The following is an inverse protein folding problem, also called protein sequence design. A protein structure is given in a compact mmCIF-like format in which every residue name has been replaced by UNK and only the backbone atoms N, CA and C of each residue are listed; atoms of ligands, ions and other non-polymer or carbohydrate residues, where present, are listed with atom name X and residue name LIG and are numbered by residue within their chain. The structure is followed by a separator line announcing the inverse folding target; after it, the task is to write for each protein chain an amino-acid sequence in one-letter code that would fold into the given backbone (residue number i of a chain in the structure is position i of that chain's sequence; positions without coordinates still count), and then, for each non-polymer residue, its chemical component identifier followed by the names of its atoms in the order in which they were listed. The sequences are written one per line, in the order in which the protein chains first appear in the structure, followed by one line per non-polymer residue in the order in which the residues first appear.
data_IF_053766189425
#
_entry.id   IF_053766189425
#
_cell.length_a   1.000
_cell.length_b   1.000
_cell.length_c   1.000
_cell.angle_alpha   90.00
_cell.angle_beta   90.00
_cell.angle_gamma   90.00
#
_symmetry.space_group_name_H-M   'P 1'
#
loop_
_entity.id
_entity.type
_entity.pdbx_description
1 polymer ?
#
# COMPACT_ATOMS: atom_id res chain seq x y z
N UNK A 1 -6.90 -4.97 -8.10
CA UNK A 1 -8.38 -4.93 -7.78
C UNK A 1 -9.04 -4.53 -6.56
N UNK A 2 -8.62 -4.50 -5.45
CA UNK A 2 -8.69 -4.28 -4.22
C UNK A 2 -9.17 -2.92 -4.05
N UNK A 3 -9.32 -2.16 -2.85
CA UNK A 3 -9.87 -1.07 -2.49
C UNK A 3 -9.41 0.23 -2.51
N UNK A 4 -7.97 -0.20 -2.78
CA UNK A 4 -6.68 0.86 -2.81
C UNK A 4 -6.52 0.48 -4.14
N UNK A 5 -6.08 -0.50 -4.82
CA UNK A 5 -5.30 -0.89 -5.80
C UNK A 5 -6.11 -0.77 -7.04
N UNK A 6 -7.80 -0.62 -6.84
CA UNK A 6 -8.66 -0.54 -7.97
C UNK A 6 -8.45 1.26 -8.09
N UNK A 7 -8.31 2.32 -7.11
CA UNK A 7 -7.65 3.63 -7.31
C UNK A 7 -6.62 4.13 -7.80
N UNK A 8 -5.87 3.33 -7.25
CA UNK A 8 -3.90 3.91 -8.10
C UNK A 8 -4.16 3.04 -8.72
N UNK A 9 -4.50 1.89 -9.81
CA UNK A 9 -5.00 2.15 -11.10
C UNK A 9 -5.21 3.09 -12.47
N UNK A 10 -6.40 3.53 -11.64
CA UNK A 10 -7.08 4.71 -12.44
C UNK A 10 -6.61 6.23 -11.81
N UNK A 11 -5.51 6.13 -11.11
CA UNK A 11 -5.14 7.68 -10.52
C UNK A 11 -4.04 7.48 -11.77
N UNK A 12 -2.92 6.44 -12.06
CA UNK A 12 -1.63 6.79 -12.69
C UNK A 12 -2.08 6.45 -14.38
N UNK A 13 -3.32 5.81 -14.75
CA UNK A 13 -3.70 5.57 -16.29
C UNK A 13 -4.30 7.45 -16.11
N UNK A 14 -4.95 8.17 -15.39
CA UNK A 14 -5.48 9.53 -15.58
C UNK A 14 -4.10 10.21 -15.79
N UNK A 15 -2.99 10.07 -14.75
CA UNK A 15 -1.76 10.92 -15.09
C UNK A 15 -0.94 10.51 -16.89
N UNK A 16 -1.32 9.40 -17.72
CA UNK A 16 -0.61 8.97 -18.49
C UNK A 16 -0.03 7.65 -18.33
N UNK A 17 0.21 7.19 -17.15
CA UNK A 17 1.09 6.01 -17.53
C UNK A 17 0.68 4.96 -17.90
N UNK A 18 1.77 4.01 -18.43
CA UNK A 18 1.14 2.33 -18.73
C UNK A 18 1.24 1.62 -17.60
N UNK A 19 -0.17 0.78 -17.62
CA UNK A 19 -0.58 0.59 -16.04
C UNK A 19 -0.27 -1.25 -16.24
N UNK A 20 0.49 -2.39 -15.66
CA UNK A 20 0.10 -3.77 -15.73
C UNK A 20 -0.42 -3.71 -14.22
N UNK A 21 -1.84 -3.91 -14.35
CA UNK A 21 -2.18 -4.68 -12.98
C UNK A 21 -1.82 -6.02 -13.00
N UNK A 22 -1.87 -6.47 -11.95
CA UNK A 22 -1.64 -8.15 -11.15
C UNK A 22 -2.71 -8.28 -10.31
N UNK A 23 -3.39 -9.18 -10.56
CA UNK A 23 -4.28 -9.81 -9.94
C UNK A 23 -5.03 -11.16 -10.03
N UNK A 24 -4.96 -11.60 -8.55
CA UNK A 24 -5.91 -12.98 -8.78
C UNK A 24 -7.23 -13.13 -9.84
N UNK A 25 -7.85 -11.88 -9.60
CA UNK A 25 -9.06 -11.59 -10.06
C UNK A 25 -9.10 -10.13 -10.97
N UNK A 26 -8.91 -10.22 -12.61
CA UNK A 26 -8.51 -9.57 -13.24
C UNK A 26 -10.09 -8.78 -13.92
N UNK A 27 -11.15 -9.34 -13.35
CA UNK A 27 -12.12 -9.22 -14.01
C UNK A 27 -12.66 -7.52 -13.66
N UNK A 28 -12.20 -7.31 -12.40
CA UNK A 28 -12.20 -6.35 -11.12
C UNK A 28 -11.36 -4.79 -11.84
N UNK A 29 -10.32 -5.54 -12.47
CA UNK A 29 -9.36 -4.27 -13.12
C UNK A 29 -9.99 -2.97 -14.24
N UNK A 30 -10.15 -1.55 -14.15
CA UNK A 30 -10.59 -0.96 -14.71
C UNK A 30 -10.13 -0.85 -16.54
N UNK A 31 -11.07 -1.23 -17.00
CA UNK A 31 -11.07 -1.27 -18.91
C UNK A 31 -10.80 0.10 -19.22
N UNK A 32 -9.44 0.97 -19.44
CA UNK A 32 -8.73 1.92 -19.74
C UNK A 32 -7.98 1.92 -20.72
N UNK A 33 -7.81 2.87 -21.33
CA UNK A 33 -6.59 2.94 -22.90
C UNK A 33 -5.68 2.23 -22.32
N UNK A 34 -4.85 2.98 -21.55
CA UNK A 34 -3.31 2.53 -20.54
C UNK A 34 -3.24 1.37 -19.86
N UNK A 35 -4.53 0.82 -19.86
CA UNK A 35 -4.12 -0.44 -18.58
C UNK A 35 -4.16 -1.78 -19.19
N UNK A 36 -3.57 -2.24 -18.49
CA UNK A 36 -3.44 -3.95 -18.96
C UNK A 36 -3.64 -4.87 -17.18
N UNK A 37 -4.14 -6.25 -17.91
CA UNK A 37 -4.49 -6.71 -16.82
C UNK A 37 -3.93 -8.20 -16.99
N UNK A 38 -3.25 -8.72 -15.67
CA UNK A 38 -2.61 -9.96 -15.98
C UNK A 38 -3.03 -10.97 -14.80
N UNK A 39 -3.54 -12.15 -14.65
CA UNK A 39 -4.04 -12.59 -13.68
C UNK A 39 -2.95 -13.42 -13.26
N UNK A 40 -2.31 -12.82 -12.05
CA UNK A 40 -1.07 -14.05 -11.19
C UNK A 40 -1.30 -14.35 -9.82
N UNK A 41 -0.81 -15.40 -9.57
CA UNK A 41 -1.14 -16.06 -8.30
C UNK A 41 0.33 -15.83 -7.54
N UNK A 42 0.57 -15.07 -6.27
CA UNK A 42 1.58 -14.70 -5.69
C UNK A 42 2.66 -15.72 -4.96
N UNK A 43 2.07 -16.97 -4.70
CA UNK A 43 2.44 -17.81 -4.57
C UNK A 43 3.65 -18.35 -5.56
N UNK A 44 3.01 -18.24 -6.90
CA UNK A 44 4.35 -18.53 -8.41
C UNK A 44 5.10 -17.33 -8.11
N UNK A 45 6.48 -17.58 -7.32
CA UNK A 45 7.68 -16.16 -7.47
C UNK A 45 7.94 -16.22 -8.51
N UNK A 46 7.95 -17.45 -9.73
CA UNK A 46 8.88 -17.01 -11.18
C UNK A 46 8.08 -16.33 -11.77
N UNK A 47 6.52 -16.67 -12.05
CA UNK A 47 5.84 -16.00 -12.69
C UNK A 47 5.39 -14.70 -12.06
N UNK A 48 5.35 -14.18 -11.21
CA UNK A 48 5.26 -13.06 -10.50
C UNK A 48 6.52 -11.75 -10.80
N UNK A 49 8.18 -12.69 -10.97
CA UNK A 49 8.89 -12.25 -11.18
C UNK A 49 9.15 -11.77 -12.56
N UNK A 50 8.57 -12.85 -13.66
CA UNK A 50 8.77 -12.45 -14.70
C UNK A 50 7.92 -11.39 -15.64
N UNK A 51 6.34 -11.08 -14.96
CA UNK A 51 5.68 -10.40 -15.09
C UNK A 51 5.97 -8.74 -14.65
N UNK A 52 7.25 -8.66 -13.38
CA UNK A 52 7.37 -7.73 -12.87
C UNK A 52 8.60 -7.08 -13.50
N UNK A 53 9.31 -7.71 -14.63
CA UNK A 53 10.21 -7.79 -15.37
C UNK A 53 9.90 -6.52 -16.56
N UNK A 54 10.80 -5.37 -16.35
CA UNK A 54 11.02 -4.11 -17.70
C UNK A 54 10.10 -2.96 -16.83
N UNK A 55 9.37 -3.25 -15.75
CA UNK A 55 8.74 -2.12 -15.48
C UNK A 55 9.30 -1.32 -14.63
N UNK A 56 9.06 0.01 -14.57
CA UNK A 56 10.01 1.13 -14.16
C UNK A 56 9.80 1.30 -12.48
N UNK A 57 8.88 1.04 -12.26
CA UNK A 57 7.91 1.15 -10.69
C UNK A 57 6.95 -0.35 -10.56
N UNK A 58 6.93 -0.92 -8.86
CA UNK A 58 6.15 -1.58 -8.68
C UNK A 58 5.45 -0.40 -7.18
N UNK A 59 4.24 -0.70 -7.93
CA UNK A 59 3.33 -0.38 -6.28
C UNK A 59 2.41 -1.26 -5.96
N UNK A 60 2.70 -1.41 -4.59
CA UNK A 60 1.94 -3.07 -3.94
C UNK A 60 0.54 -2.47 -3.06
N UNK A 61 -0.17 -2.72 -3.36
CA UNK A 61 -1.75 -2.36 -2.09
C UNK A 61 -2.49 -4.15 -2.02
N UNK A 62 -1.49 -5.20 -2.22
CA UNK A 62 -1.69 -6.60 -1.29
C UNK A 62 -2.59 -6.76 -0.27
N UNK A 63 -3.44 -7.13 -0.16
CA UNK A 63 -4.36 -7.71 0.75
C UNK A 63 -5.35 -9.07 1.08
N UNK A 64 -4.81 -10.07 1.59
CA UNK A 64 -5.18 -11.48 1.63
C UNK A 64 -7.11 -11.15 1.23
N UNK A 65 -7.58 -10.22 2.53
CA UNK A 65 -8.70 -9.79 2.84
C UNK A 65 -9.00 -9.91 3.99
N UNK A 66 -9.95 -9.15 4.52
CA UNK A 66 -10.09 -8.41 6.18
C UNK A 66 -10.69 -9.92 6.83
N UNK A 67 -11.40 -10.72 5.99
CA UNK A 67 -12.17 -11.87 6.81
C UNK A 67 -11.62 -13.21 6.43
N UNK A 68 -10.13 -13.02 6.20
CA UNK A 68 -9.45 -14.13 5.97
C UNK A 68 -8.92 -14.78 7.21
N UNK A 69 -9.46 -15.87 7.92
CA UNK A 69 -8.90 -16.34 9.16
C UNK A 69 -7.55 -16.48 9.52
N UNK A 70 -6.53 -16.33 8.61
CA UNK A 70 -5.57 -17.06 8.46
C UNK A 70 -4.21 -15.14 8.02
N UNK A 71 -5.19 -14.14 8.65
CA UNK A 71 -5.30 -12.83 7.83
C UNK A 71 -3.37 -12.57 8.50
N UNK A 72 -3.14 -12.70 9.40
CA UNK A 72 -1.43 -12.04 9.98
C UNK A 72 -0.68 -13.28 8.92
N UNK A 73 -0.53 -14.27 9.31
CA UNK A 73 0.57 -15.19 8.42
C UNK A 73 0.22 -14.58 6.43
N UNK A 74 -1.43 -14.84 6.00
CA UNK A 74 -1.17 -14.65 5.10
C UNK A 74 -0.31 -13.02 3.66
N UNK A 75 -1.01 -11.96 5.29
CA UNK A 75 -0.37 -10.61 4.41
C UNK A 75 1.09 -10.80 4.93
N UNK A 76 1.57 -11.33 5.74
CA UNK A 76 3.20 -11.29 5.93
C UNK A 76 4.03 -12.10 5.00
N UNK A 77 3.36 -13.37 4.70
CA UNK A 77 4.48 -14.37 3.49
C UNK A 77 4.41 -13.75 2.52
N UNK A 78 2.30 -13.56 2.03
CA UNK A 78 2.65 -12.83 1.14
C UNK A 78 3.32 -11.44 0.48
N UNK A 79 3.31 -10.77 1.56
CA UNK A 79 4.58 -9.26 1.58
C UNK A 79 5.44 -9.79 1.07
N UNK A 80 6.48 -10.49 1.67
CA UNK A 80 7.80 -11.03 1.78
C UNK A 80 7.98 -11.65 0.56
N UNK A 81 6.97 -12.29 -0.21
CA UNK A 81 7.10 -13.11 -1.74
C UNK A 81 6.81 -11.63 -2.59
N UNK A 82 6.12 -10.76 -2.60
CA UNK A 82 5.95 -10.16 -3.61
C UNK A 82 7.91 -8.94 -3.54
N UNK A 83 7.78 -8.67 -2.32
CA UNK A 83 8.89 -8.13 -2.39
C UNK A 83 10.44 -8.79 -2.80
N UNK A 84 10.64 -9.94 -2.85
CA UNK A 84 11.21 -11.11 -3.26
C UNK A 84 10.96 -11.19 -4.96
N UNK A 85 10.21 -11.11 -5.42
CA UNK A 85 9.91 -11.27 -6.82
C UNK A 85 10.33 -9.41 -7.14
N UNK A 86 10.18 -9.00 -6.40
CA UNK A 86 10.41 -7.29 -6.97
C UNK A 86 11.89 -7.30 -7.21
N UNK A 87 12.74 -7.75 -5.85
CA UNK A 87 13.74 -8.08 -6.25
C UNK A 87 14.64 -8.85 -7.46
N UNK A 88 14.11 -9.76 -7.29
CA UNK A 88 14.45 -11.00 -8.64
C UNK A 88 14.16 -10.29 -10.11
N UNK A 89 13.00 -9.34 -10.09
CA UNK A 89 12.68 -9.02 -11.61
C UNK A 89 13.80 -7.63 -11.77
N UNK A 90 14.71 -7.51 -11.05
CA UNK A 90 15.44 -6.11 -10.93
C UNK A 90 14.89 -4.68 -10.86
N UNK A 91 13.67 -4.73 -10.89
CA UNK A 91 12.95 -3.29 -10.80
C UNK A 91 13.27 -2.49 -9.34
N UNK A 92 13.82 -1.22 -9.25
CA UNK A 92 14.40 -1.15 -8.18
C UNK A 92 12.93 -0.09 -7.00
N UNK A 93 12.42 0.65 -7.61
CA UNK A 93 11.08 1.25 -6.90
C UNK A 93 10.11 0.65 -6.78
N UNK A 94 10.30 0.75 -4.98
CA UNK A 94 8.62 -0.38 -4.54
C UNK A 94 8.00 0.51 -3.99
N UNK A 95 6.82 0.73 -4.16
CA UNK A 95 6.00 1.17 -2.90
C UNK A 95 5.04 0.54 -2.46
N UNK A 96 5.09 0.55 -1.01
CA UNK A 96 3.82 -0.93 -0.28
C UNK A 96 3.19 0.15 0.47
N UNK A 97 2.16 -0.37 0.78
CA UNK A 97 0.76 -0.16 1.23
C UNK A 97 0.34 -0.75 2.86
N UNK A 98 1.08 -0.52 3.67
CA UNK A 98 0.58 -0.67 5.39
C UNK A 98 -0.71 -0.17 5.94
N UNK A 99 -0.12 -0.32 6.88
CA UNK A 99 -1.22 0.06 7.70
C UNK A 99 -1.35 0.88 8.86
N UNK A 100 -2.07 1.91 9.35
CA UNK A 100 -2.01 2.74 10.43
C UNK A 100 -1.58 2.25 11.56
N UNK A 101 -1.52 0.79 11.97
CA UNK A 101 -1.27 0.19 13.10
C UNK A 101 0.04 0.70 13.67
N UNK A 102 1.09 0.47 12.59
CA UNK A 102 2.27 1.23 13.26
C UNK A 102 2.77 2.78 13.39
N UNK A 103 1.88 3.57 13.22
CA UNK A 103 2.00 4.80 13.71
C UNK A 103 2.01 4.64 14.76
N UNK A 104 2.83 5.82 15.69
CA UNK A 104 3.09 6.40 16.74
C UNK A 104 2.24 7.27 17.34
N UNK A 105 1.10 7.02 18.47
CA UNK A 105 0.82 8.54 19.45
C UNK A 105 1.54 8.18 20.38
N UNK A 106 2.03 9.10 21.28
CA UNK A 106 2.41 9.36 22.74
C UNK A 106 3.44 8.11 23.20
N UNK A 107 4.67 7.78 22.02
CA UNK A 107 5.43 6.77 22.19
C UNK A 107 4.97 5.66 21.66
N UNK A 108 3.69 4.89 21.45
CA UNK A 108 2.99 3.89 21.65
C UNK A 108 3.10 3.55 20.18
N UNK A 109 2.90 2.29 19.55
CA UNK A 109 2.19 2.36 18.61
C UNK A 109 0.78 1.77 18.83
N UNK A 110 -0.20 2.11 17.54
CA UNK A 110 -1.45 2.02 17.53
C UNK A 110 -1.69 0.86 17.86
N UNK A 111 -1.51 -0.06 16.86
CA UNK A 111 -1.53 -1.55 17.44
C UNK A 111 -1.66 -2.18 18.52
N UNK A 112 -0.93 -1.28 19.45
CA UNK A 112 -0.64 -2.09 20.83
C UNK A 112 -1.23 -1.23 21.78
N UNK A 113 -2.41 -0.22 21.58
CA UNK A 113 -3.01 0.59 22.22
C UNK A 113 -4.07 -0.95 22.68
N UNK A 114 -4.27 -0.64 23.86
CA UNK A 114 -5.81 -1.46 24.78
C UNK A 114 -7.13 -1.21 23.74
N UNK A 115 -7.27 -0.57 23.32
CA UNK A 115 -8.82 0.37 22.68
C UNK A 115 -8.39 -0.10 21.12
N UNK A 116 -7.31 -0.96 20.49
CA UNK A 116 -7.03 -1.16 18.99
C UNK A 116 -8.52 -1.69 18.48
N UNK A 117 -9.14 -2.04 17.66
CA UNK A 117 -9.89 -2.86 17.18
C UNK A 117 -9.92 -4.33 17.08
N UNK A 118 -10.14 -5.05 17.45
CA UNK A 118 -9.71 -6.55 17.91
C UNK A 118 -10.22 -7.27 15.94
N UNK A 119 -10.82 -7.08 15.56
CA UNK A 119 -11.38 -7.46 14.04
C UNK A 119 -9.96 -7.24 13.21
N UNK A 120 -9.40 -6.10 13.31
CA UNK A 120 -8.38 -5.22 12.25
C UNK A 120 -6.81 -5.96 13.17
N UNK A 121 -7.25 -5.73 14.49
CA UNK A 121 -5.30 -6.12 14.99
C UNK A 121 -4.75 -7.30 14.25
N UNK A 122 -5.17 -8.16 13.53
CA UNK A 122 -4.15 -9.68 13.25
C UNK A 122 -3.58 -8.82 11.63
N UNK A 123 -4.26 -7.93 10.74
CA UNK A 123 -4.03 -7.31 9.99
C UNK A 123 -3.11 -5.83 10.40
N UNK A 124 -2.92 -5.40 10.91
CA UNK A 124 -2.43 -4.21 11.54
C UNK A 124 -1.66 -4.46 11.95
N UNK A 125 -1.30 -5.82 13.12
CA UNK A 125 0.12 -6.59 13.66
C UNK A 125 0.77 -6.71 11.82
N UNK A 126 0.66 -7.91 11.10
CA UNK A 126 1.23 -7.83 10.44
C UNK A 126 2.11 -6.72 9.47
N UNK A 127 1.26 -5.91 9.15
CA UNK A 127 1.56 -4.71 8.12
C UNK A 127 2.59 -4.09 9.31
N UNK A 128 2.71 -3.68 10.54
CA UNK A 128 4.21 -3.36 11.24
C UNK A 128 4.88 -4.39 11.67
N UNK A 129 4.89 -5.59 11.09
CA UNK A 129 5.92 -6.42 10.95
C UNK A 129 6.42 -6.79 9.86
N UNK A 130 5.66 -6.31 8.85
CA UNK A 130 6.13 -6.27 7.38
C UNK A 130 7.04 -5.36 7.87
N UNK A 131 6.51 -3.95 7.87
CA UNK A 131 7.15 -2.83 8.30
C UNK A 131 9.23 -2.82 8.95
N UNK A 132 8.67 -3.78 9.85
CA UNK A 132 10.20 -4.06 10.40
C UNK A 132 11.18 -4.97 9.87
N UNK A 133 10.40 -5.59 8.26
CA UNK A 133 10.91 -6.42 8.14
C UNK A 133 12.23 -5.88 6.68
N UNK A 134 10.57 -4.79 5.79
CA UNK A 134 11.58 -4.34 4.81
C UNK A 134 12.40 -3.30 5.16
N UNK A 135 12.38 -2.63 6.57
CA UNK A 135 13.59 -2.05 7.21
C UNK A 135 14.82 -2.27 6.62
N UNK A 136 14.83 -3.77 7.09
CA UNK A 136 16.28 -4.14 6.84
C UNK A 136 17.00 -4.51 5.01
N UNK A 137 15.84 -4.18 4.37
CA UNK A 137 15.73 -4.18 2.90
C UNK A 137 16.65 -3.16 2.28
N UNK A 138 18.23 -3.50 1.85
CA UNK A 138 19.32 -2.92 1.29
C UNK A 138 19.37 -2.61 -0.42
N UNK A 139 18.46 -3.44 -0.78
CA UNK A 139 18.01 -3.81 -2.51
C UNK A 139 17.26 -3.08 -3.04
N UNK A 140 16.32 -2.25 -2.51
CA UNK A 140 15.23 -1.91 -3.27
C UNK A 140 15.16 -0.20 -2.47
N UNK A 141 14.64 0.37 -3.70
CA UNK A 141 14.36 1.80 -2.95
C UNK A 141 13.04 1.46 -2.70
N UNK A 142 12.35 1.01 -1.64
CA UNK A 142 11.31 1.49 -1.18
C UNK A 142 10.49 2.56 -0.37
N UNK A 143 9.37 2.38 -0.40
CA UNK A 143 9.30 2.89 0.52
C UNK A 143 7.20 2.24 1.10
N UNK A 144 6.98 2.58 1.97
CA UNK A 144 6.25 2.16 3.12
C UNK A 144 5.04 3.00 3.21
N UNK A 145 4.20 3.09 2.98
CA UNK A 145 3.00 3.99 3.23
C UNK A 145 2.20 3.45 4.36
N UNK A 146 1.85 4.27 5.26
CA UNK A 146 0.77 3.68 6.25
C UNK A 146 -0.22 5.02 6.71
N UNK A 147 -1.40 4.30 6.40
CA UNK A 147 -2.94 5.56 5.66
C UNK A 147 -3.17 5.94 6.83
N UNK A 148 -4.18 6.80 6.63
CA UNK A 148 -4.90 7.54 8.04
C UNK A 148 -5.47 6.66 8.62
N UNK A 149 -5.61 7.00 9.98
CA UNK A 149 -6.62 6.25 10.61
C UNK A 149 -8.10 5.95 9.94
N UNK A 150 -8.67 6.64 9.86
CA UNK A 150 -9.34 6.84 9.42
C UNK A 150 -9.59 6.68 7.53
N UNK A 151 -9.02 5.51 7.04
CA UNK A 151 -8.80 5.00 5.39
C UNK A 151 -10.14 4.21 5.15
N UNK A 152 -11.10 4.08 4.97
CA UNK A 152 -12.13 2.84 4.61
C UNK A 152 -13.46 3.34 3.61
N UNK A 153 -13.95 2.34 3.42
CA UNK A 153 -15.55 2.87 2.98
C UNK A 153 -16.09 4.09 2.76
N UNK A 154 -16.08 4.16 4.40
CA UNK A 154 -17.17 5.18 4.65
C UNK A 154 -16.36 6.80 4.34
N UNK A 155 -14.70 6.59 4.63
CA UNK A 155 -14.46 7.65 3.88
C UNK A 155 -14.16 8.32 2.24
N UNK A 156 -14.52 7.60 1.40
CA UNK A 156 -14.28 7.65 0.26
C UNK A 156 -14.95 8.11 -0.81
N UNK A 157 -15.06 8.67 -1.74
CA UNK A 157 -16.04 9.13 -2.94
C UNK A 157 -15.63 10.56 -2.46
N UNK A 158 -14.42 10.76 -2.71
CA UNK A 158 -13.96 12.26 -2.33
C UNK A 158 -12.76 12.16 -2.87
N UNK A 159 -12.39 13.20 -3.84
CA UNK A 159 -10.93 13.04 -4.54
C UNK A 159 -10.87 14.98 -4.22
N UNK A 160 -9.99 15.37 -3.47
CA UNK A 160 -9.28 16.48 -2.77
C UNK A 160 -8.09 17.14 -3.30
N UNK A 161 -6.96 15.67 -3.58
CA UNK A 161 -6.32 16.31 -4.45
C UNK A 161 -4.86 17.22 -3.14
N UNK A 162 -5.02 17.41 -2.31
CA UNK A 162 -4.59 17.75 -0.85
C UNK A 162 -4.45 16.91 0.34
N UNK A 163 -3.16 17.21 0.75
CA UNK A 163 -2.65 16.53 1.95
C UNK A 163 -1.74 17.12 2.71
N UNK A 164 -1.70 16.66 4.00
CA UNK A 164 -0.45 16.85 4.53
C UNK A 164 0.21 15.60 4.81
N UNK A 165 1.77 15.76 5.25
CA UNK A 165 2.40 14.22 5.40
C UNK A 165 3.19 14.15 6.81
N UNK A 166 3.38 12.96 7.37
CA UNK A 166 4.29 13.18 8.35
C UNK A 166 4.90 11.86 8.14
N UNK A 167 6.41 11.41 9.32
CA UNK A 167 6.81 10.10 8.78
C UNK A 167 6.50 9.23 10.17
N UNK A 168 6.50 9.25 11.89
CA UNK A 168 6.27 8.34 12.54
C UNK A 168 4.74 8.36 13.08
N UNK A 169 4.31 9.73 12.86
CA UNK A 169 3.01 10.00 13.37
C UNK A 169 1.95 10.36 12.89
N UNK A 170 0.48 10.01 13.31
CA UNK A 170 -0.68 10.08 12.26
C UNK A 170 -0.84 11.78 12.02
N UNK A 171 -1.35 12.32 10.85
CA UNK A 171 -1.11 13.55 10.56
C UNK A 171 -3.36 14.02 11.16
N UNK A 172 -2.79 14.65 12.31
CA UNK A 172 -4.59 14.98 12.36
C UNK A 172 -4.91 16.86 12.16
N UNK A 173 -6.41 16.40 11.14
CA UNK A 173 -6.68 17.86 11.37
C UNK A 173 -7.22 19.01 12.76
N UNK A 174 -8.29 19.68 12.28
CA UNK A 174 -8.23 21.04 13.20
C UNK A 174 -9.58 20.51 14.16
N UNK A 175 -10.00 19.09 13.83
CA UNK A 175 -10.97 18.29 14.50
C UNK A 175 -10.42 17.22 15.21
N UNK A 176 -9.01 16.63 15.37
CA UNK A 176 -8.42 15.58 15.41
C UNK A 176 -9.12 14.87 15.21
N UNK A 177 -9.56 14.67 13.94
CA UNK A 177 -8.99 13.13 13.04
C UNK A 177 -8.31 13.18 12.36
N UNK A 178 -7.89 11.74 11.48
CA UNK A 178 -6.62 11.52 11.04
C UNK A 178 -7.52 11.10 9.77
N UNK A 179 -7.59 11.29 8.83
CA UNK A 179 -8.56 11.29 7.87
C UNK A 179 -8.03 11.28 6.13
N UNK A 180 -8.18 10.73 5.27
CA UNK A 180 -7.88 10.29 4.16
C UNK A 180 -8.70 9.54 3.31
N UNK A 181 -9.48 10.19 1.98
CA UNK A 181 -10.17 8.99 1.43
C UNK A 181 -9.36 7.98 0.77
N UNK A 182 -9.70 7.24 -0.28
CA UNK A 182 -8.80 6.20 -0.74
C UNK A 182 -8.93 6.86 -2.12
N UNK A 183 -9.59 7.55 -2.85
CA UNK A 183 -8.88 8.31 -3.51
C UNK A 183 -8.00 9.34 -3.86
N UNK A 184 -7.85 10.13 -2.64
CA UNK A 184 -6.70 10.72 -2.18
C UNK A 184 -5.60 10.02 -1.74
N UNK A 185 -5.76 8.85 -1.39
CA UNK A 185 -4.57 7.37 -1.18
C UNK A 185 -3.85 7.30 -2.36
N UNK A 186 -4.66 7.03 -3.48
CA UNK A 186 -3.87 7.00 -5.14
C UNK A 186 -3.20 7.97 -5.16
N UNK A 187 -3.77 9.44 -4.90
CA UNK A 187 -2.66 10.93 -5.23
C UNK A 187 -1.46 10.80 -4.70
N UNK A 188 -1.21 10.01 -3.05
CA UNK A 188 -0.60 10.23 -2.29
C UNK A 188 0.74 8.99 -3.21
N UNK A 189 0.19 7.76 -3.50
CA UNK A 189 1.20 7.01 -4.24
C UNK A 189 1.23 7.25 -4.95
N UNK A 190 1.13 8.27 -6.08
CA UNK A 190 1.48 8.70 -7.64
C UNK A 190 2.55 9.40 -7.18
N UNK A 191 2.00 10.49 -6.55
CA UNK A 191 2.73 11.50 -6.19
C UNK A 191 4.39 11.12 -5.51
N UNK A 192 4.38 10.29 -4.37
CA UNK A 192 5.36 9.79 -4.07
C UNK A 192 6.22 9.05 -5.19
N UNK A 193 5.68 8.66 -5.97
CA UNK A 193 5.99 7.25 -7.08
C UNK A 193 6.86 8.96 -8.01
N UNK A 194 6.41 9.70 -7.89
CA UNK A 194 6.48 11.06 -9.42
C UNK A 194 7.88 11.58 -8.51
N UNK A 195 7.87 11.90 -7.50
CA UNK A 195 8.89 12.71 -6.28
C UNK A 195 9.85 12.16 -5.64
N UNK A 196 9.75 10.77 -5.36
CA UNK A 196 10.61 10.16 -4.51
C UNK A 196 11.28 11.03 -3.17
N UNK A 197 10.32 11.67 -2.60
CA UNK A 197 10.48 11.92 -0.81
C UNK A 197 10.68 11.24 0.08
N UNK A 198 10.04 9.43 -0.41
CA UNK A 198 10.59 8.80 1.34
C UNK A 198 11.12 7.52 0.81
N UNK A 199 12.05 7.92 0.12
CA UNK A 199 12.88 6.18 -0.14
C UNK A 199 13.92 5.83 0.92
N UNK A 200 13.68 4.18 0.89
CA UNK A 200 13.21 3.33 2.19
C UNK A 200 13.49 3.88 3.70
N UNK A 201 12.41 4.80 3.21
CA UNK A 201 11.63 5.57 4.27
C UNK A 201 9.94 5.22 4.62
N UNK A 202 9.27 5.17 6.27
CA UNK A 202 7.83 4.90 6.24
C UNK A 202 7.42 6.55 6.45
N UNK A 203 6.51 7.07 5.70
CA UNK A 203 5.26 7.68 5.72
C UNK A 203 4.16 7.48 5.95
N UNK A 204 3.67 8.66 6.21
CA UNK A 204 1.80 8.76 6.25
C UNK A 204 0.95 10.09 5.71
N UNK A 205 -0.24 10.66 5.29
CA UNK A 205 -1.44 11.19 4.63
C UNK A 205 -2.16 11.72 5.29
N UNK A 206 -2.81 13.03 5.64
CA UNK A 206 -4.38 13.06 5.60
C UNK A 206 -4.16 14.77 5.56
N UNK A 207 -5.99 14.54 5.33
CA UNK A 207 -6.49 16.10 5.40
C UNK A 207 -5.50 16.70 6.58
#
# INVERSE_FOLDING_TARGET
TGFVGSHVVKELASRGYQVEALARDISKVPALENVSAKSININNSEELSEALKGNDAVINTFNPGWTNPNLYDDFLKGSLKIEKAVENSGVKRFITVGGAGSLFIDGNQLVDSPDFPADIKPGATAARDYLNKIKENTVLDWTFFSPAIEMHPGTAGVRVGKYRTALENPVFNEEGRSVLSVEDVAVVLVDELEQNNHIRERFTAAY
#
